data_IF_949636593528
#
_entry.id   IF_949636593528
#
_cell.length_a   1.000
_cell.length_b   1.000
_cell.length_c   1.000
_cell.angle_alpha   90.00
_cell.angle_beta   90.00
_cell.angle_gamma   90.00
#
_symmetry.space_group_name_H-M   'P 1'
#
loop_
_entity.id
_entity.type
_entity.pdbx_description
1 polymer ?
#
# COMPACT_ATOMS: atom_id res chain seq x y z
N UNK A 1 -20.49 -17.16 14.19
CA UNK A 1 -19.54 -15.89 14.06
C UNK A 1 -18.84 -15.90 12.79
N UNK A 2 -19.05 -15.16 11.97
CA UNK A 2 -18.41 -14.97 10.56
C UNK A 2 -17.57 -13.39 10.42
N UNK A 3 -16.74 -13.39 11.12
CA UNK A 3 -15.54 -12.51 11.33
C UNK A 3 -14.85 -12.65 10.72
N UNK A 4 -14.41 -12.90 9.27
CA UNK A 4 -13.51 -12.95 8.37
C UNK A 4 -13.93 -12.43 7.15
N UNK A 5 -12.48 -11.68 6.31
CA UNK A 5 -12.62 -11.10 5.36
C UNK A 5 -13.37 -9.59 4.37
N UNK A 6 -13.00 -8.77 5.44
CA UNK A 6 -13.19 -7.20 5.10
C UNK A 6 -12.31 -7.28 4.39
N UNK A 7 -12.04 -6.97 3.17
CA UNK A 7 -11.02 -6.29 2.61
C UNK A 7 -9.67 -7.71 2.38
N UNK A 8 -9.84 -7.92 1.35
CA UNK A 8 -8.16 -8.32 0.39
C UNK A 8 -7.22 -7.39 0.52
N UNK A 9 -6.66 -6.33 1.10
CA UNK A 9 -5.22 -6.33 1.16
C UNK A 9 -4.38 -7.30 1.90
N UNK A 10 -3.63 -7.62 0.75
CA UNK A 10 -2.60 -8.67 1.05
C UNK A 10 -1.72 -8.31 2.09
N UNK A 11 -1.61 -9.17 3.13
CA UNK A 11 -1.53 -8.80 4.52
C UNK A 11 0.12 -8.11 4.38
N UNK A 12 1.44 -8.75 3.87
CA UNK A 12 1.66 -8.02 3.51
C UNK A 12 2.04 -6.49 3.21
N UNK A 13 1.31 -6.19 1.99
CA UNK A 13 0.47 -4.70 1.52
C UNK A 13 0.69 -3.63 2.34
N UNK A 14 -0.56 -4.30 3.35
CA UNK A 14 -0.46 -3.56 4.55
C UNK A 14 0.31 -3.19 4.92
N UNK A 15 0.94 -4.14 5.70
CA UNK A 15 2.21 -3.73 6.73
C UNK A 15 3.44 -2.59 5.93
N UNK A 16 3.44 -2.97 4.23
CA UNK A 16 4.62 -2.04 3.61
C UNK A 16 3.88 -0.91 3.59
N UNK A 17 2.61 -0.33 3.13
CA UNK A 17 2.22 0.81 2.88
C UNK A 17 1.94 1.74 4.48
N UNK A 18 1.80 0.79 5.94
CA UNK A 18 1.73 1.55 7.22
C UNK A 18 3.04 1.52 7.69
N UNK A 19 4.23 1.38 7.16
CA UNK A 19 5.84 1.66 7.61
C UNK A 19 5.85 2.63 6.68
N UNK A 20 5.28 2.74 5.43
CA UNK A 20 5.77 3.83 4.71
C UNK A 20 4.88 5.04 4.99
N UNK A 21 3.78 4.87 5.15
CA UNK A 21 3.37 6.04 6.12
C UNK A 21 3.96 6.41 7.68
N UNK A 22 3.58 5.70 8.36
CA UNK A 22 4.64 5.82 9.75
C UNK A 22 6.06 6.49 9.84
N UNK A 23 6.74 6.43 8.60
CA UNK A 23 7.99 6.80 8.49
C UNK A 23 8.33 8.19 7.40
N UNK A 24 6.78 8.42 6.63
CA UNK A 24 6.90 9.13 5.96
C UNK A 24 8.01 9.21 4.84
N UNK A 25 7.79 8.25 4.01
CA UNK A 25 8.70 7.27 3.06
C UNK A 25 7.93 7.41 2.02
N UNK A 26 8.65 7.55 0.75
CA UNK A 26 7.63 7.39 -0.87
C UNK A 26 7.74 6.03 -1.18
N UNK A 27 7.14 5.48 -1.15
CA UNK A 27 6.91 3.95 -1.92
C UNK A 27 7.05 3.73 -3.54
N UNK A 28 8.33 3.11 -3.72
CA UNK A 28 8.32 2.82 -5.19
C UNK A 28 7.94 1.48 -5.15
N UNK A 29 6.81 1.50 -6.42
CA UNK A 29 6.26 0.59 -6.76
C UNK A 29 5.30 0.35 -8.31
N UNK A 30 5.74 -0.35 -9.13
CA UNK A 30 4.93 -0.52 -10.05
C UNK A 30 3.55 -1.16 -10.11
N UNK A 31 3.05 -1.50 -8.76
CA UNK A 31 1.96 -1.93 -8.33
C UNK A 31 0.82 -0.80 -8.24
N UNK A 32 -0.46 -0.96 -9.04
CA UNK A 32 -1.36 0.35 -8.84
C UNK A 32 -2.74 -0.27 -7.92
N UNK A 33 -2.14 -1.44 -6.96
CA UNK A 33 -2.72 -1.58 -5.88
C UNK A 33 -2.74 -0.95 -4.96
N UNK A 34 -1.56 -0.23 -4.46
CA UNK A 34 -1.18 1.08 -3.39
C UNK A 34 -1.73 2.70 -3.64
N UNK A 35 -2.18 2.63 -5.01
CA UNK A 35 -2.54 3.64 -5.15
C UNK A 35 -4.30 4.56 -4.88
N UNK A 36 -4.93 3.59 -4.57
CA UNK A 36 -6.04 3.86 -3.44
C UNK A 36 -5.62 4.01 -1.96
N UNK A 37 -4.52 3.67 -1.52
CA UNK A 37 -3.74 3.96 -0.30
C UNK A 37 -3.80 5.77 0.09
N UNK A 38 -5.27 6.30 0.53
CA UNK A 38 -4.71 8.20 1.23
C UNK A 38 -3.87 7.95 2.25
N UNK A 39 -2.65 8.78 1.88
CA UNK A 39 -1.63 9.51 2.47
C UNK A 39 -0.56 8.39 2.28
N UNK A 40 -0.33 7.19 1.45
CA UNK A 40 0.49 6.97 0.84
C UNK A 40 1.34 7.68 -0.44
N UNK A 41 2.46 7.95 -0.36
CA UNK A 41 3.13 8.19 -1.57
C UNK A 41 3.59 7.50 -2.51
N UNK A 42 2.99 7.27 -3.48
CA UNK A 42 3.85 6.33 -4.17
C UNK A 42 4.28 6.51 -5.34
N UNK A 43 5.33 5.86 -5.95
CA UNK A 43 6.29 6.57 -7.66
C UNK A 43 6.17 5.20 -8.32
N UNK A 44 5.56 5.33 -9.77
CA UNK A 44 6.10 4.31 -10.85
C UNK A 44 7.38 4.23 -11.51
N UNK A 45 8.26 3.84 -11.41
CA UNK A 45 9.57 3.98 -11.98
C UNK A 45 9.99 3.48 -13.32
N UNK A 46 8.76 2.91 -13.94
CA UNK A 46 8.38 2.77 -15.34
C UNK A 46 7.81 3.85 -16.26
N UNK A 47 7.24 4.83 -15.72
CA UNK A 47 6.80 5.96 -15.88
C UNK A 47 7.73 7.23 -16.06
N UNK A 48 8.85 7.10 -15.68
CA UNK A 48 10.33 7.83 -15.63
C UNK A 48 10.88 8.08 -17.02
#
# INVERSE_FOLDING_TARGET
>A
MKIRRSKKIRTPDAIIAATAIVHNLTLITNDNDFNGIQKLKTINPFSL
#
